data_IF_768094458940
#
_entry.id   IF_768094458940
#
_cell.length_a   1.000
_cell.length_b   1.000
_cell.length_c   1.000
_cell.angle_alpha   90.00
_cell.angle_beta   90.00
_cell.angle_gamma   90.00
#
_symmetry.space_group_name_H-M   'P 1'
#
loop_
_entity.id
_entity.type
_entity.pdbx_description
1 polymer ?
#
# COMPACT_ATOMS: atom_id res chain seq x y z
N UNK A 1 17.88 11.26 -26.25
CA UNK A 1 19.05 11.04 -25.52
C UNK A 1 18.91 10.20 -24.33
N UNK A 2 19.94 10.27 -23.87
CA UNK A 2 19.95 9.29 -21.87
C UNK A 2 20.24 10.52 -21.62
N UNK A 3 19.93 11.15 -20.38
CA UNK A 3 19.79 12.27 -19.79
C UNK A 3 21.03 11.66 -18.89
N UNK A 4 22.58 11.84 -19.20
CA UNK A 4 23.75 11.77 -18.08
C UNK A 4 23.60 12.16 -16.73
N UNK A 5 22.71 12.76 -16.42
CA UNK A 5 22.70 13.15 -15.01
C UNK A 5 21.71 12.24 -14.27
N UNK A 6 20.76 11.37 -14.99
CA UNK A 6 19.78 10.38 -14.60
C UNK A 6 20.36 8.91 -14.67
N UNK A 7 20.80 8.73 -13.08
CA UNK A 7 21.30 6.90 -12.73
C UNK A 7 20.11 6.15 -13.06
N UNK A 8 20.60 4.99 -12.53
CA UNK A 8 19.96 3.80 -12.42
C UNK A 8 18.55 3.82 -12.00
N UNK A 9 17.66 3.05 -12.41
CA UNK A 9 16.44 3.04 -11.80
C UNK A 9 16.29 2.45 -10.45
N UNK A 10 15.51 3.05 -9.80
CA UNK A 10 15.47 2.67 -7.94
C UNK A 10 15.39 1.38 -8.40
N UNK A 11 14.35 0.76 -8.55
CA UNK A 11 14.12 -0.97 -8.99
C UNK A 11 15.40 -1.54 -8.91
N UNK A 12 16.28 -1.15 -9.87
CA UNK A 12 17.54 -2.17 -9.93
C UNK A 12 18.28 -1.83 -8.39
N UNK A 13 18.58 -0.54 -8.39
CA UNK A 13 19.16 -0.57 -6.72
C UNK A 13 18.45 -1.36 -5.72
N UNK A 14 17.22 -1.19 -5.22
CA UNK A 14 16.73 -2.06 -4.24
C UNK A 14 16.87 -3.59 -4.80
N UNK A 15 16.79 -4.08 -6.08
CA UNK A 15 17.24 -5.59 -6.67
C UNK A 15 18.52 -5.87 -5.92
N UNK A 16 19.93 -4.91 -6.42
CA UNK A 16 21.16 -4.99 -6.28
C UNK A 16 21.19 -4.93 -4.51
N UNK A 17 20.83 -4.27 -3.72
CA UNK A 17 20.67 -4.56 -2.02
C UNK A 17 19.65 -5.61 -1.54
N UNK A 18 18.90 -6.55 -2.21
CA UNK A 18 18.34 -7.44 -1.88
C UNK A 18 16.92 -7.01 -1.03
N UNK A 19 16.41 -5.29 -1.51
CA UNK A 19 15.57 -4.96 -0.94
C UNK A 19 13.94 -4.84 -1.27
N UNK A 20 14.20 -5.08 -2.54
CA UNK A 20 13.35 -5.07 -3.49
C UNK A 20 11.74 -5.52 -3.38
N UNK A 21 11.67 -6.66 -3.02
CA UNK A 21 10.49 -7.56 -2.40
C UNK A 21 9.95 -7.11 -1.48
N UNK A 22 10.71 -6.53 -0.11
CA UNK A 22 10.50 -6.09 1.19
C UNK A 22 9.32 -4.62 0.59
N UNK A 23 10.19 -3.81 0.29
CA UNK A 23 10.20 -2.66 -0.50
C UNK A 23 8.73 -2.78 -1.27
N UNK A 24 8.55 -3.50 -2.58
CA UNK A 24 7.44 -3.41 -3.47
C UNK A 24 5.71 -4.25 -1.86
N UNK A 25 6.53 -5.20 -0.83
CA UNK A 25 5.53 -5.90 -0.31
C UNK A 25 5.14 -4.36 0.62
N UNK A 26 5.38 -3.63 1.14
CA UNK A 26 5.13 -2.28 1.68
C UNK A 26 4.40 -1.25 1.34
N UNK A 27 5.01 -0.98 -0.11
CA UNK A 27 4.05 -0.12 -1.19
C UNK A 27 2.83 -0.77 -1.73
N UNK A 28 2.79 -1.91 -2.14
CA UNK A 28 1.36 -2.32 -1.75
C UNK A 28 0.15 -2.62 -0.92
N UNK A 29 1.18 -2.78 0.67
CA UNK A 29 0.20 -2.85 1.78
C UNK A 29 -0.15 -1.10 1.65
N UNK A 30 0.20 -0.42 1.63
CA UNK A 30 0.13 1.10 1.33
C UNK A 30 -0.78 1.92 0.68
N UNK A 31 -0.89 1.33 -0.57
CA UNK A 31 -1.66 1.58 -1.70
C UNK A 31 -3.03 1.11 -0.92
N UNK A 32 -2.83 -0.31 -0.94
CA UNK A 32 -4.87 -0.56 -0.48
C UNK A 32 -5.03 -0.03 0.27
N UNK A 33 -4.34 -0.40 1.86
CA UNK A 33 -4.63 0.86 3.13
C UNK A 33 -5.24 2.46 2.08
N UNK A 34 -4.59 2.83 1.68
CA UNK A 34 -5.66 3.73 1.00
C UNK A 34 -6.45 4.19 0.30
N UNK A 35 -6.72 3.33 -0.39
CA UNK A 35 -7.81 3.01 -1.15
C UNK A 35 -8.91 2.49 -0.69
N UNK A 36 -8.90 2.17 1.02
CA UNK A 36 -10.17 1.36 1.89
C UNK A 36 -10.41 2.64 1.86
N UNK A 37 -9.06 3.20 2.71
CA UNK A 37 -9.65 5.04 3.97
C UNK A 37 -10.27 5.42 2.47
N UNK A 38 -9.79 5.83 1.06
CA UNK A 38 -10.46 6.50 0.46
C UNK A 38 -11.95 5.93 -0.16
N UNK A 39 -12.59 4.92 0.13
CA UNK A 39 -13.65 4.50 -0.27
C UNK A 39 -14.14 4.75 0.87
N UNK A 40 -13.75 4.36 2.39
CA UNK A 40 -14.90 4.93 3.70
C UNK A 40 -14.88 6.56 3.48
N UNK A 41 -14.48 7.36 3.05
CA UNK A 41 -14.81 8.95 2.47
C UNK A 41 -15.62 9.11 1.93
N UNK A 42 -15.34 8.62 0.27
CA UNK A 42 -16.22 8.89 -0.60
C UNK A 42 -17.52 8.16 -0.53
N UNK A 43 -17.82 7.17 0.01
CA UNK A 43 -19.03 6.78 0.15
C UNK A 43 -19.31 7.06 1.80
N UNK A 44 -19.26 7.57 2.49
CA UNK A 44 -19.52 7.92 4.25
C UNK A 44 -20.00 6.54 5.11
N UNK A 45 -18.95 5.41 4.50
CA UNK A 45 -19.32 4.29 5.13
C UNK A 45 -18.17 4.02 6.12
N UNK A 46 -18.64 3.18 7.79
CA UNK A 46 -18.05 2.92 8.59
C UNK A 46 -17.11 1.57 8.44
N UNK A 47 -15.79 1.80 9.04
CA UNK A 47 -14.66 0.77 9.15
C UNK A 47 -15.54 -0.71 9.82
N UNK A 48 -16.32 -0.50 10.27
CA UNK A 48 -16.97 -1.89 11.37
C UNK A 48 -18.01 -2.38 10.07
N UNK A 49 -18.71 -1.73 9.14
CA UNK A 49 -19.29 -2.23 7.89
C UNK A 49 -18.76 -2.59 6.81
N UNK A 50 -17.53 -1.81 6.25
CA UNK A 50 -16.67 -2.43 5.24
C UNK A 50 -15.87 -3.46 6.03
N UNK A 51 -15.72 -3.67 7.05
CA UNK A 51 -15.08 -4.90 7.76
C UNK A 51 -15.83 -6.08 7.87
N UNK A 52 -17.34 -5.94 7.93
CA UNK A 52 -18.54 -7.09 7.39
C UNK A 52 -18.32 -7.30 5.82
N UNK A 53 -18.20 -5.99 4.96
CA UNK A 53 -18.18 -6.32 3.80
C UNK A 53 -17.37 -6.93 3.27
N UNK A 54 -15.97 -7.17 3.63
CA UNK A 54 -14.42 -7.53 3.65
C UNK A 54 -14.67 -9.17 4.04
N UNK A 55 -15.84 -9.90 4.86
CA UNK A 55 -15.78 -11.10 6.05
C UNK A 55 -14.52 -10.88 6.73
N UNK A 56 -14.20 -9.99 7.13
CA UNK A 56 -13.29 -9.71 8.03
C UNK A 56 -13.38 -8.81 9.65
N UNK A 57 -12.40 -8.93 10.86
CA UNK A 57 -12.70 -8.18 11.61
C UNK A 57 -12.56 -7.00 11.64
N UNK A 58 -13.07 -5.73 12.30
CA UNK A 58 -12.73 -4.23 12.62
C UNK A 58 -11.33 -4.08 12.92
N UNK A 59 -10.89 -5.24 13.59
CA UNK A 59 -9.39 -5.37 13.90
C UNK A 59 -8.25 -5.49 13.29
N UNK A 60 -8.55 -6.06 12.26
CA UNK A 60 -7.74 -7.04 11.16
C UNK A 60 -7.62 -6.00 9.62
N UNK A 61 -8.43 -5.01 9.98
CA UNK A 61 -8.94 -3.79 8.97
C UNK A 61 -8.21 -3.16 9.59
N UNK A 62 -8.57 -2.68 10.92
CA UNK A 62 -7.73 -1.09 11.32
C UNK A 62 -5.88 -1.60 11.31
N UNK A 63 -5.84 -3.00 11.43
CA UNK A 63 -3.97 -3.58 11.67
C UNK A 63 -3.30 -3.00 10.21
N UNK A 64 -4.98 -2.94 8.76
CA UNK A 64 -4.29 -2.99 7.36
C UNK A 64 -4.15 -1.50 7.62
N UNK A 65 -5.09 -0.68 8.49
CA UNK A 65 -4.65 0.88 7.79
C UNK A 65 -4.18 1.31 8.96
N UNK A 66 -3.80 0.63 9.89
CA UNK A 66 -2.62 1.05 10.92
C UNK A 66 -1.04 0.81 10.39
N UNK A 67 -0.59 1.81 10.17
CA UNK A 67 0.73 2.12 9.34
C UNK A 67 1.79 1.23 10.95
#
# INVERSE_FOLDING_TARGET
>A
MTNQHIGSPLGDFLSEQGMLAECQAGAIKRVISWQLEKYLVDTGTTKVDLAKQLDTSRASLDRLLDE
#
